data_IF_198717175785
#
_entry.id   IF_198717175785
#
_cell.length_a   1.000
_cell.length_b   1.000
_cell.length_c   1.000
_cell.angle_alpha   90.00
_cell.angle_beta   90.00
_cell.angle_gamma   90.00
#
_symmetry.space_group_name_H-M   'P 1'
#
loop_
_entity.id
_entity.type
_entity.pdbx_description
1 polymer ?
#
# COMPACT_ATOMS: atom_id res chain seq x y z
N UNK A 1 -9.40 8.17 -17.89
CA UNK A 1 -8.39 8.71 -17.53
C UNK A 1 -8.50 9.22 -16.28
N UNK A 2 -7.46 9.03 -15.87
CA UNK A 2 -7.09 9.58 -14.10
C UNK A 2 -6.65 10.54 -13.76
N UNK A 3 -6.54 11.43 -12.82
CA UNK A 3 -5.52 12.60 -12.99
C UNK A 3 -5.35 13.01 -11.45
N UNK A 4 -4.08 13.00 -11.32
CA UNK A 4 -4.18 13.47 -9.66
C UNK A 4 -3.23 14.84 -9.49
N UNK A 5 -3.37 15.50 -8.36
CA UNK A 5 -2.31 16.80 -8.35
C UNK A 5 -2.83 17.09 -6.75
N UNK A 6 -1.92 18.21 -6.67
CA UNK A 6 -1.77 19.02 -5.09
C UNK A 6 -2.73 20.11 -5.30
N UNK A 7 -3.36 20.57 -4.31
CA UNK A 7 -3.95 21.87 -4.58
C UNK A 7 -4.03 22.61 -2.68
N UNK A 8 -4.12 23.84 -2.64
CA UNK A 8 -3.85 24.73 -1.36
C UNK A 8 -5.43 25.28 -1.24
N UNK A 9 -6.57 24.84 -1.65
CA UNK A 9 -7.88 25.49 -1.74
C UNK A 9 -8.43 25.43 -0.23
N UNK A 10 -7.99 24.11 0.19
CA UNK A 10 -8.86 24.23 1.75
C UNK A 10 -7.91 24.55 2.89
N UNK A 11 -6.66 25.36 2.83
CA UNK A 11 -6.03 25.81 3.84
C UNK A 11 -4.50 25.48 3.75
N UNK A 12 -4.23 23.99 3.72
CA UNK A 12 -2.65 23.21 3.23
C UNK A 12 -2.68 22.50 2.00
N UNK A 13 -1.69 22.22 1.63
CA UNK A 13 -1.45 21.72 0.37
C UNK A 13 -2.33 20.22 0.99
N UNK A 14 -2.99 19.81 -0.02
CA UNK A 14 -3.86 18.43 -0.43
C UNK A 14 -3.84 17.69 -1.31
N UNK A 15 -3.92 16.52 -1.61
CA UNK A 15 -4.04 15.81 -2.55
C UNK A 15 -5.45 15.81 -3.19
N UNK A 16 -5.73 15.52 -4.50
CA UNK A 16 -6.96 16.04 -4.55
C UNK A 16 -7.07 14.93 -6.10
N UNK A 17 -8.06 14.21 -6.85
CA UNK A 17 -7.86 13.27 -7.73
C UNK A 17 -9.52 13.82 -8.55
N UNK A 18 -9.40 13.41 -9.44
CA UNK A 18 -10.73 13.09 -10.75
C UNK A 18 -10.21 12.24 -11.70
N UNK A 19 -11.59 11.91 -12.02
CA UNK A 19 -11.34 10.78 -13.39
C UNK A 19 -12.46 11.21 -14.42
N UNK A 20 -12.26 11.31 -16.22
CA UNK A 20 -12.25 11.13 -16.91
C UNK A 20 -12.91 10.09 -18.07
N UNK A 21 -14.24 9.46 -18.49
CA UNK A 21 -14.69 8.28 -18.79
C UNK A 21 -14.43 8.71 -20.51
N UNK A 22 -13.98 9.73 -21.12
CA UNK A 22 -14.50 10.21 -22.23
C UNK A 22 -13.31 10.71 -22.78
N UNK A 23 -11.71 9.75 -22.59
CA UNK A 23 -11.02 10.37 -22.61
C UNK A 23 -9.86 11.61 -22.24
N UNK A 24 -10.58 12.53 -21.37
CA UNK A 24 -10.11 13.82 -21.13
C UNK A 24 -11.07 14.96 -21.57
N UNK A 25 -11.66 14.83 -22.73
CA UNK A 25 -13.06 15.74 -22.95
C UNK A 25 -13.75 16.30 -21.45
N UNK A 26 -13.99 15.34 -20.59
CA UNK A 26 -14.69 16.33 -19.30
C UNK A 26 -14.23 15.14 -18.56
N UNK A 27 -14.66 16.01 -16.90
CA UNK A 27 -14.23 15.63 -15.94
C UNK A 27 -15.56 15.37 -14.82
N UNK A 28 -15.31 14.26 -14.02
CA UNK A 28 -15.72 14.28 -12.65
C UNK A 28 -15.90 15.54 -12.13
N UNK A 29 -15.99 15.54 -10.87
CA UNK A 29 -15.84 16.40 -9.44
C UNK A 29 -14.53 15.88 -8.86
N UNK A 30 -14.39 17.01 -8.30
CA UNK A 30 -12.62 17.10 -7.58
C UNK A 30 -12.73 15.77 -6.41
N UNK A 31 -12.24 15.09 -6.25
CA UNK A 31 -12.16 14.58 -5.06
C UNK A 31 -10.89 14.61 -4.08
N UNK A 32 -10.91 15.24 -2.89
CA UNK A 32 -10.22 15.54 -2.13
C UNK A 32 -9.60 14.18 -1.44
N UNK A 33 -8.22 13.50 -1.51
CA UNK A 33 -7.56 12.48 -1.14
C UNK A 33 -6.89 12.26 0.47
N UNK A 34 -6.23 13.52 0.74
CA UNK A 34 -6.00 13.79 2.08
C UNK A 34 -6.58 14.63 2.87
N UNK A 35 -6.47 14.53 3.91
CA UNK A 35 -6.99 15.45 5.02
C UNK A 35 -6.21 16.01 6.04
N UNK A 36 -4.89 15.44 6.42
CA UNK A 36 -4.25 15.56 7.29
C UNK A 36 -3.87 16.95 7.76
N UNK A 37 -3.27 17.28 9.42
CA UNK A 37 -2.89 18.85 9.49
C UNK A 37 -1.91 19.20 8.62
N UNK A 38 -0.82 18.33 8.49
CA UNK A 38 0.43 18.31 7.51
C UNK A 38 0.14 18.56 5.84
N UNK A 39 1.34 19.27 5.48
CA UNK A 39 1.30 19.46 3.89
C UNK A 39 1.15 17.98 3.30
N UNK A 40 0.23 17.80 2.19
CA UNK A 40 0.74 16.63 0.99
C UNK A 40 1.05 17.06 0.06
N UNK A 41 2.13 16.64 -0.55
CA UNK A 41 3.11 16.72 -1.95
C UNK A 41 3.15 16.06 -2.73
N UNK A 42 3.52 16.49 -4.01
CA UNK A 42 4.39 15.40 -5.24
C UNK A 42 3.63 14.31 -5.32
N UNK A 43 1.97 14.01 -5.98
CA UNK A 43 1.33 13.19 -5.86
C UNK A 43 1.46 11.92 -7.05
N UNK A 44 2.03 11.29 -7.12
CA UNK A 44 2.34 10.38 -8.41
C UNK A 44 0.96 9.04 -8.45
N UNK A 45 0.44 8.89 -9.74
CA UNK A 45 -0.56 7.58 -9.73
C UNK A 45 -0.13 6.47 -10.99
N UNK A 46 -0.54 5.65 -10.52
CA UNK A 46 -0.58 4.11 -11.09
C UNK A 46 -1.61 3.46 -11.62
N UNK A 47 -2.12 2.39 -12.43
CA UNK A 47 -3.25 2.02 -12.48
C UNK A 47 -2.94 0.97 -13.16
N UNK A 48 -4.50 0.19 -12.74
CA UNK A 48 -4.44 -1.58 -13.25
C UNK A 48 -5.60 -1.77 -13.09
N UNK A 49 -6.43 -1.46 -14.47
CA UNK A 49 -7.96 -1.98 -14.43
C UNK A 49 -8.59 -0.84 -14.06
N UNK A 50 -9.36 -2.02 -12.59
CA UNK A 50 -9.80 -1.29 -11.71
C UNK A 50 -9.13 -0.44 -10.51
N UNK A 51 -8.10 -0.58 -10.19
CA UNK A 51 -7.23 -0.90 -9.42
C UNK A 51 -6.26 0.53 -9.72
N UNK A 52 -6.24 1.85 -8.47
CA UNK A 52 -5.14 2.96 -8.88
C UNK A 52 -5.13 3.27 -7.41
N UNK A 53 -3.88 3.27 -7.69
CA UNK A 53 -2.75 3.28 -6.26
C UNK A 53 -2.14 5.08 -6.78
N UNK A 54 -2.17 5.56 -5.56
CA UNK A 54 -1.51 6.97 -5.45
C UNK A 54 -0.60 7.04 -4.40
N UNK A 55 -0.02 7.33 -4.36
CA UNK A 55 1.44 8.07 -2.93
C UNK A 55 1.77 9.48 -3.21
N UNK A 56 1.73 9.94 -2.45
CA UNK A 56 2.45 11.20 -1.93
C UNK A 56 3.55 11.51 -1.37
N UNK A 57 4.29 12.61 -1.02
CA UNK A 57 5.02 13.33 -0.01
C UNK A 57 4.33 13.80 1.30
N UNK A 58 4.19 13.54 2.31
CA UNK A 58 2.95 13.82 3.93
C UNK A 58 4.10 14.51 4.98
N UNK A 59 3.66 15.50 5.40
CA UNK A 59 4.77 16.10 6.26
C UNK A 59 3.80 15.95 7.78
N UNK A 60 2.52 15.36 7.96
CA UNK A 60 1.54 15.32 9.04
C UNK A 60 2.54 14.43 10.65
N UNK A 61 3.62 14.04 10.30
CA UNK A 61 4.11 13.38 11.20
C UNK A 61 5.47 14.19 11.79
N UNK A 62 5.73 14.98 11.59
CA UNK A 62 6.76 15.99 11.80
C UNK A 62 7.94 16.06 10.75
N UNK A 63 8.21 15.00 10.22
CA UNK A 63 8.97 15.33 8.99
C UNK A 63 8.38 14.76 7.66
N UNK A 64 9.30 14.63 6.51
CA UNK A 64 8.44 14.26 5.31
C UNK A 64 8.18 13.01 5.29
N UNK A 65 7.21 12.14 4.57
CA UNK A 65 6.86 10.85 5.02
C UNK A 65 6.38 10.57 3.40
N UNK A 66 6.43 9.20 2.93
CA UNK A 66 5.55 8.57 1.71
C UNK A 66 4.20 7.96 2.12
N UNK A 67 3.18 8.64 1.72
CA UNK A 67 2.09 7.85 2.11
C UNK A 67 1.50 7.46 1.01
N UNK A 68 0.95 6.10 0.85
CA UNK A 68 -0.30 5.68 -0.27
C UNK A 68 -1.31 5.63 0.33
N UNK A 69 -2.36 5.26 -0.87
CA UNK A 69 -3.44 5.07 -1.05
C UNK A 69 -4.21 4.57 -2.44
N UNK A 70 -5.10 3.75 -1.94
CA UNK A 70 -5.53 2.61 -3.09
C UNK A 70 -7.01 2.95 -3.32
N UNK A 71 -7.73 2.90 -4.67
CA UNK A 71 -9.11 2.45 -4.42
C UNK A 71 -8.92 0.59 -5.60
N UNK A 72 -9.96 0.61 -5.45
CA UNK A 72 -10.49 -1.23 -5.79
C UNK A 72 -11.27 -1.01 -6.56
N UNK A 73 -12.21 -0.05 -7.00
CA UNK A 73 -13.58 0.11 -7.62
C UNK A 73 -13.27 1.02 -8.60
N UNK A 74 -12.18 1.46 -9.60
CA UNK A 74 -11.78 2.92 -10.59
C UNK A 74 -11.80 4.06 -9.76
N UNK A 75 -11.67 4.31 -8.80
CA UNK A 75 -11.70 5.59 -7.69
C UNK A 75 -13.26 6.03 -7.09
N UNK A 76 -14.12 5.52 -7.40
CA UNK A 76 -15.40 5.32 -6.40
C UNK A 76 -15.39 5.58 -4.89
N UNK A 77 -14.49 4.73 -4.41
CA UNK A 77 -14.03 4.53 -3.15
C UNK A 77 -12.77 4.36 -2.97
N UNK A 78 -12.15 5.03 -1.34
CA UNK A 78 -10.74 5.01 -1.50
C UNK A 78 -10.43 4.87 -0.16
N UNK A 79 -9.53 3.42 0.13
CA UNK A 79 -9.19 2.59 1.10
C UNK A 79 -8.70 4.02 2.42
N UNK A 80 -7.94 3.62 3.55
CA UNK A 80 -7.53 4.36 4.24
C UNK A 80 -6.16 4.29 3.94
N UNK A 81 -5.57 6.01 4.26
CA UNK A 81 -4.56 6.22 4.17
C UNK A 81 -2.81 5.20 4.39
N UNK A 82 -1.87 4.43 4.11
CA UNK A 82 -1.12 3.66 4.35
C UNK A 82 0.62 4.52 4.84
N UNK A 83 1.10 4.64 5.69
CA UNK A 83 2.40 5.25 5.85
C UNK A 83 4.08 4.04 5.39
N UNK A 84 4.30 4.55 4.38
CA UNK A 84 5.36 3.69 3.60
C UNK A 84 6.08 3.96 4.37
N UNK A 85 6.81 5.09 4.71
CA UNK A 85 8.19 5.32 5.02
C UNK A 85 8.09 5.29 6.58
N UNK A 86 9.07 5.70 7.59
CA UNK A 86 8.69 5.48 9.19
C UNK A 86 9.89 6.02 9.75
N UNK A 87 10.87 6.62 9.16
CA UNK A 87 12.17 6.94 9.22
C UNK A 87 12.59 8.55 10.06
N UNK A 88 13.69 8.94 11.20
CA UNK A 88 14.16 9.98 11.38
C UNK A 88 14.68 10.84 10.22
N UNK A 89 15.02 10.57 8.92
CA UNK A 89 15.13 10.75 7.63
C UNK A 89 13.92 11.42 6.98
N UNK A 90 14.09 12.40 6.01
CA UNK A 90 13.04 13.04 5.37
C UNK A 90 12.58 12.24 3.75
N UNK A 91 11.45 11.21 3.88
CA UNK A 91 11.32 10.85 2.61
C UNK A 91 10.17 11.67 1.48
N UNK A 92 11.23 11.85 0.38
CA UNK A 92 10.62 13.12 -0.51
C UNK A 92 10.10 12.76 -1.96
N UNK A 93 9.52 13.36 -2.71
CA UNK A 93 9.18 12.90 -4.35
C UNK A 93 8.81 11.84 -4.55
N UNK A 94 8.19 10.83 -3.38
CA UNK A 94 8.17 9.75 -4.67
C UNK A 94 7.34 9.38 -5.75
N UNK A 95 7.55 8.48 -6.27
CA UNK A 95 6.70 7.94 -7.89
C UNK A 95 6.50 6.46 -7.78
N UNK A 96 5.20 6.00 -8.54
CA UNK A 96 4.75 4.81 -8.22
C UNK A 96 4.60 4.20 -9.78
N UNK A 97 5.22 2.99 -10.08
CA UNK A 97 4.18 2.77 -11.41
C UNK A 97 3.80 0.65 -10.92
N UNK A 98 2.97 0.46 -12.00
CA UNK A 98 2.75 -0.96 -12.17
C UNK A 98 3.50 -2.10 -13.36
N UNK A 99 4.46 -3.46 -12.63
CA UNK A 99 4.61 -3.60 -14.03
C UNK A 99 4.23 -5.53 -13.34
N UNK A 100 3.34 -5.48 -14.64
CA UNK A 100 2.99 -7.30 -14.06
C UNK A 100 1.74 -6.48 -12.57
N UNK A 101 1.66 -7.57 -12.21
CA UNK A 101 0.80 -7.64 -10.77
C UNK A 101 1.69 -6.73 -9.88
N UNK A 102 2.79 -6.58 -9.97
CA UNK A 102 3.74 -5.67 -9.04
C UNK A 102 3.83 -3.99 -9.50
N UNK A 103 3.68 -3.75 -8.13
CA UNK A 103 4.03 -2.51 -7.72
C UNK A 103 5.13 -1.90 -7.39
N UNK A 104 5.52 -0.62 -7.48
CA UNK A 104 6.75 -0.27 -7.72
C UNK A 104 7.37 0.98 -7.08
N UNK A 105 7.73 1.46 -5.84
CA UNK A 105 7.42 3.14 -5.65
C UNK A 105 8.83 3.22 -4.85
N UNK A 106 9.66 4.18 -5.70
CA UNK A 106 10.93 5.21 -5.45
C UNK A 106 10.85 6.31 -4.39
N UNK A 107 11.58 6.64 -3.82
CA UNK A 107 11.53 8.03 -3.37
C UNK A 107 12.72 8.05 -2.84
N UNK A 108 13.51 9.67 -2.86
CA UNK A 108 14.61 10.26 -2.43
C UNK A 108 14.34 10.16 -0.77
N UNK A 109 15.59 9.82 0.18
CA UNK A 109 15.80 10.01 1.58
C UNK A 109 17.10 10.11 2.04
N UNK A 110 16.76 10.87 2.96
CA UNK A 110 18.54 11.15 3.51
C UNK A 110 18.89 10.46 4.91
N UNK A 111 18.20 9.72 5.22
CA UNK A 111 18.32 8.79 6.86
C UNK A 111 19.72 8.42 7.03
N UNK A 112 20.49 8.09 5.69
CA UNK A 112 21.69 7.87 5.91
C UNK A 112 22.69 8.80 6.17
N UNK A 113 22.02 10.15 6.10
CA UNK A 113 22.96 11.69 6.33
C UNK A 113 23.59 12.17 4.74
N UNK A 114 22.77 11.46 3.70
CA UNK A 114 22.42 12.01 2.32
C UNK A 114 21.87 11.78 1.95
N UNK A 115 21.19 12.97 0.77
CA UNK A 115 20.10 11.80 -0.43
C UNK A 115 20.94 10.54 -1.06
N UNK A 116 19.67 9.69 -1.14
CA UNK A 116 19.92 8.08 -1.75
C UNK A 116 18.02 8.01 -2.16
N UNK A 117 18.66 7.20 -3.38
CA UNK A 117 16.92 6.50 -4.01
C UNK A 117 16.83 5.73 -2.84
N UNK A 118 15.36 5.11 -2.40
CA UNK A 118 15.06 4.21 -1.70
C UNK A 118 13.67 3.57 -2.78
N UNK A 119 13.56 2.64 -2.61
CA UNK A 119 13.24 1.38 -3.32
C UNK A 119 11.96 0.53 -2.45
N UNK A 120 10.68 0.55 -2.57
CA UNK A 120 10.00 0.09 -2.45
C UNK A 120 8.98 -1.11 -3.03
N UNK A 121 9.22 -2.74 -2.99
CA UNK A 121 8.11 -3.06 -4.24
C UNK A 121 6.77 -4.30 -3.39
N UNK A 122 5.57 -4.01 -3.73
CA UNK A 122 4.67 -4.84 -3.58
C UNK A 122 4.32 -5.83 -4.73
N UNK A 123 4.57 -7.17 -4.50
CA UNK A 123 4.83 -7.99 -5.53
C UNK A 123 3.48 -8.87 -6.22
N UNK A 124 2.36 -8.18 -5.23
CA UNK A 124 0.83 -8.77 -5.61
C UNK A 124 0.23 -7.25 -6.26
N UNK A 125 0.14 -6.04 -6.39
CA UNK A 125 -0.53 -4.87 -5.93
C UNK A 125 -1.00 -4.56 -5.11
N UNK A 126 -1.57 -5.68 -4.18
CA UNK A 126 -2.90 -5.92 -3.36
C UNK A 126 -2.23 -4.27 -2.71
N UNK A 127 -3.51 -3.77 -2.01
CA UNK A 127 -3.57 -2.84 -1.12
C UNK A 127 -1.80 -3.09 -0.04
N UNK A 128 -0.75 -2.32 -0.31
CA UNK A 128 -0.17 -1.98 1.16
C UNK A 128 -0.72 -1.57 2.63
N UNK A 129 -0.52 -1.92 3.42
CA UNK A 129 -1.21 -2.32 4.31
C UNK A 129 -1.84 -3.45 5.01
N UNK A 130 -2.01 -3.25 6.42
CA UNK A 130 -3.41 -3.91 6.70
C UNK A 130 -4.67 -4.03 6.42
N UNK A 131 -4.78 -4.37 4.99
CA UNK A 131 -6.71 -4.34 5.32
C UNK A 131 -7.27 -5.39 6.53
N UNK A 132 -8.32 -5.03 7.14
CA UNK A 132 -8.64 -5.98 8.18
C UNK A 132 -9.65 -6.89 7.23
N UNK A 133 -8.73 -7.96 7.11
CA UNK A 133 -9.34 -9.06 5.69
C UNK A 133 -10.40 -9.46 6.83
N UNK A 134 -10.96 -9.28 7.54
CA UNK A 134 -12.32 -9.01 8.46
C UNK A 134 -12.50 -8.01 10.02
N UNK A 135 -13.32 -7.11 10.09
CA UNK A 135 -13.83 -6.32 11.05
C UNK A 135 -14.45 -7.65 12.04
N UNK A 136 -14.80 -8.86 11.84
CA UNK A 136 -15.18 -9.81 12.23
C UNK A 136 -13.49 -10.44 13.03
N UNK A 137 -13.98 -10.61 14.23
CA UNK A 137 -12.58 -11.38 14.90
C UNK A 137 -13.14 -13.22 14.72
N UNK A 138 -12.16 -14.21 14.02
CA UNK A 138 -12.03 -15.45 13.84
C UNK A 138 -12.91 -16.09 15.06
N UNK A 139 -14.51 -16.64 14.66
CA UNK A 139 -14.45 -17.62 15.69
C UNK A 139 -14.03 -18.97 16.22
N UNK A 140 -12.71 -18.73 15.37
CA UNK A 140 -11.84 -20.29 15.77
C UNK A 140 -10.45 -20.34 14.52
N UNK A 141 -9.58 -21.46 15.10
CA UNK A 141 -8.29 -20.97 14.74
C UNK A 141 -8.81 -21.79 13.39
N UNK A 142 -8.33 -21.32 12.53
CA UNK A 142 -7.72 -21.99 11.15
C UNK A 142 -6.64 -22.16 10.48
N UNK A 143 -6.26 -22.96 9.30
CA UNK A 143 -5.11 -23.10 8.58
C UNK A 143 -5.46 -23.52 7.08
N UNK A 144 -5.61 -22.94 6.41
CA UNK A 144 -6.01 -22.57 4.68
C UNK A 144 -5.11 -23.80 4.46
N UNK A 145 -5.69 -24.34 3.25
CA UNK A 145 -4.06 -25.14 2.40
C UNK A 145 -3.66 -24.05 1.36
N UNK A 146 -2.59 -24.06 0.72
CA UNK A 146 -1.58 -23.13 0.82
C UNK A 146 -2.19 -22.87 -0.88
N UNK A 147 -2.37 -21.54 -1.43
CA UNK A 147 -2.95 -21.59 -3.11
C UNK A 147 -1.83 -20.62 -4.07
N UNK A 148 -1.65 -20.59 -4.94
CA UNK A 148 -1.80 -22.17 -5.87
C UNK A 148 -1.16 -23.62 -4.87
N UNK A 149 -1.44 -24.85 -5.33
CA UNK A 149 -0.70 -25.90 -4.97
C UNK A 149 -0.84 -27.11 -6.00
N UNK A 150 -0.11 -27.51 -6.83
CA UNK A 150 1.18 -26.78 -6.54
C UNK A 150 1.66 -25.44 -7.23
N UNK A 151 2.55 -25.04 -6.53
CA UNK A 151 3.10 -23.65 -6.68
C UNK A 151 4.53 -23.52 -7.36
N UNK A 152 4.54 -22.23 -8.03
CA UNK A 152 6.24 -21.79 -8.80
C UNK A 152 5.96 -20.19 -8.68
N UNK A 153 6.90 -19.63 -8.44
CA UNK A 153 7.51 -19.63 -7.08
C UNK A 153 6.87 -19.92 -5.77
N UNK A 154 5.58 -19.03 -5.98
CA UNK A 154 5.08 -17.95 -4.48
C UNK A 154 3.47 -18.80 -4.12
N UNK A 155 3.40 -19.44 -3.42
CA UNK A 155 1.85 -19.35 -2.57
C UNK A 155 1.44 -18.72 -1.25
N UNK A 156 0.37 -18.61 -1.08
CA UNK A 156 -0.24 -18.19 -0.31
C UNK A 156 -0.27 -19.19 0.86
N UNK A 157 -0.47 -18.92 2.28
CA UNK A 157 -0.83 -19.46 3.14
C UNK A 157 -1.84 -18.68 4.36
N UNK A 158 -3.31 -18.81 4.67
CA UNK A 158 -3.85 -17.94 5.06
C UNK A 158 -4.28 -18.81 6.12
N UNK A 159 -4.20 -18.37 7.47
CA UNK A 159 -4.52 -18.74 8.76
C UNK A 159 -5.49 -17.82 9.61
N UNK A 160 -5.83 -17.85 10.81
CA UNK A 160 -7.03 -17.30 11.37
C UNK A 160 -6.52 -17.54 12.63
N UNK A 161 -6.76 -16.78 13.97
CA UNK A 161 -6.30 -16.53 15.29
C UNK A 161 -7.64 -15.80 16.24
N UNK A 162 -8.44 -16.58 16.98
CA UNK A 162 -9.27 -15.92 17.40
C UNK A 162 -8.74 -14.82 18.78
N UNK A 163 -8.05 -14.86 19.31
CA UNK A 163 -7.56 -14.03 19.85
C UNK A 163 -5.79 -14.09 19.98
N UNK A 164 -5.43 -13.19 20.31
CA UNK A 164 -3.96 -12.58 20.41
C UNK A 164 -3.11 -13.24 21.27
N UNK A 165 -2.23 -13.77 20.90
CA UNK A 165 -1.36 -15.00 21.26
C UNK A 165 0.10 -15.23 20.48
N UNK A 166 1.01 -15.96 21.33
CA UNK A 166 1.91 -16.35 20.41
C UNK A 166 2.17 -16.96 19.27
N UNK A 167 2.34 -17.52 18.00
CA UNK A 167 2.39 -17.99 16.61
C UNK A 167 3.28 -18.78 16.29
N UNK A 168 3.13 -19.83 16.03
CA UNK A 168 4.66 -20.51 15.44
C UNK A 168 4.07 -21.01 14.12
N UNK A 169 4.36 -20.48 12.86
CA UNK A 169 3.96 -21.38 11.80
C UNK A 169 5.26 -21.59 10.98
N UNK A 170 5.52 -22.86 11.04
CA UNK A 170 6.77 -23.91 10.06
C UNK A 170 6.17 -24.74 9.10
N UNK A 171 7.81 -24.91 8.36
CA UNK A 171 7.11 -26.32 7.50
C UNK A 171 8.00 -27.01 7.46
N UNK A 172 7.55 -28.35 7.47
CA UNK A 172 8.04 -29.69 7.71
C UNK A 172 8.39 -30.16 6.32
N UNK A 173 9.29 -31.14 5.95
CA UNK A 173 9.00 -32.33 5.11
C UNK A 173 8.15 -33.42 5.43
N UNK A 174 8.13 -34.50 4.38
CA UNK A 174 7.70 -35.88 4.88
C UNK A 174 8.15 -36.53 5.65
N UNK A 175 9.54 -36.48 6.58
CA UNK A 175 9.82 -36.91 7.59
C UNK A 175 9.76 -36.10 9.10
N UNK A 176 9.09 -35.69 9.06
CA UNK A 176 8.78 -34.58 9.92
C UNK A 176 9.59 -33.39 10.39
N UNK A 177 10.69 -33.17 9.64
CA UNK A 177 11.96 -32.32 10.02
C UNK A 177 11.39 -31.01 9.34
N UNK A 178 11.50 -30.11 10.40
CA UNK A 178 11.50 -28.58 10.07
C UNK A 178 12.77 -28.07 9.10
N UNK A 179 11.74 -27.24 7.92
CA UNK A 179 12.76 -26.86 7.53
C UNK A 179 12.62 -25.19 6.99
N UNK A 180 11.52 -24.85 7.25
CA UNK A 180 11.53 -22.79 7.53
C UNK A 180 10.41 -22.83 8.54
N UNK A 181 10.99 -21.78 9.15
CA UNK A 181 10.01 -20.80 10.39
C UNK A 181 9.21 -19.85 9.35
N UNK A 182 7.76 -19.56 9.14
CA UNK A 182 7.48 -18.77 8.36
C UNK A 182 6.91 -17.73 9.17
N UNK A 183 6.61 -17.65 10.36
CA UNK A 183 6.06 -16.96 11.25
C UNK A 183 6.53 -17.44 13.07
N UNK A 184 7.07 -16.49 13.80
CA UNK A 184 7.23 -16.58 15.09
C UNK A 184 7.44 -15.61 15.88
N UNK A 185 6.28 -15.02 16.75
CA UNK A 185 5.73 -14.11 17.36
C UNK A 185 4.89 -14.57 18.29
#
# INVERSE_FOLDING_TARGET
LHTVWEDKGDGNWEIYYKYSADGGMTFGSDQRLSSASGNSWYPSIATDDSFIHICWQDARDGNNEVYYKISTDGGANWLGDTRLTNDAGASNTPSINISGAALHIVWSDNRDGNTEIYYKRNPSGNPIGIVPVSTTIPSGYSLDQNYPNPFNPVTNIQFALPNAGNVKLAVYDMNGKEVAVLVNG
#
